data_IF_671552632432
#
_entry.id   IF_671552632432
#
_cell.length_a   1.000
_cell.length_b   1.000
_cell.length_c   1.000
_cell.angle_alpha   90.00
_cell.angle_beta   90.00
_cell.angle_gamma   90.00
#
_symmetry.space_group_name_H-M   'P 1'
#
loop_
_entity.id
_entity.type
_entity.pdbx_description
1 polymer ?
#
# COMPACT_ATOMS: atom_id res chain seq x y z
N UNK A 1 31.39 65.84 78.76
CA UNK A 1 32.69 65.80 77.16
C UNK A 1 32.00 64.38 76.62
N UNK A 2 31.57 64.29 75.28
CA UNK A 2 30.96 63.42 74.48
C UNK A 2 31.99 63.10 73.50
N UNK A 3 32.31 61.94 73.14
CA UNK A 3 33.23 61.41 71.91
C UNK A 3 34.39 59.98 72.24
N UNK A 4 33.59 58.76 71.65
CA UNK A 4 33.99 57.79 71.71
C UNK A 4 33.04 56.47 70.91
N UNK A 5 32.20 56.55 71.23
CA UNK A 5 31.07 55.65 71.05
C UNK A 5 30.67 55.36 69.41
N UNK A 6 31.29 56.51 68.02
CA UNK A 6 30.59 56.69 67.12
C UNK A 6 32.11 56.39 66.34
N UNK A 7 33.11 55.75 66.47
CA UNK A 7 34.30 55.38 66.07
C UNK A 7 34.14 53.11 65.81
N UNK A 8 33.29 52.81 66.84
CA UNK A 8 33.29 51.67 67.24
C UNK A 8 32.20 51.23 66.67
N UNK A 9 31.44 52.18 66.57
CA UNK A 9 29.86 52.00 65.26
C UNK A 9 30.89 51.58 63.79
N UNK A 10 31.46 52.60 63.42
CA UNK A 10 31.56 53.11 62.53
C UNK A 10 32.87 51.48 61.53
N UNK A 11 33.45 51.50 62.74
CA UNK A 11 34.32 50.33 62.45
C UNK A 11 33.70 49.15 61.76
N UNK A 12 32.72 48.94 63.32
CA UNK A 12 31.72 47.88 62.90
C UNK A 12 31.01 47.57 61.85
N UNK A 13 30.44 48.66 61.42
CA UNK A 13 29.72 48.89 59.78
C UNK A 13 30.58 48.99 58.69
N UNK A 14 31.73 49.36 58.48
CA UNK A 14 33.11 48.91 58.12
C UNK A 14 33.20 47.56 57.10
N UNK A 15 33.35 46.56 58.73
CA UNK A 15 33.51 45.56 58.51
C UNK A 15 32.44 44.26 57.89
N UNK A 16 31.01 44.56 58.20
CA UNK A 16 29.85 44.40 58.11
C UNK A 16 29.46 44.48 56.73
N UNK A 17 30.21 45.54 56.23
CA UNK A 17 29.81 45.85 54.78
C UNK A 17 30.63 45.66 53.93
N UNK A 18 32.13 45.38 54.00
CA UNK A 18 32.78 44.07 53.66
C UNK A 18 33.00 43.15 53.62
N UNK A 19 32.48 42.62 54.31
CA UNK A 19 31.80 41.18 54.88
C UNK A 19 30.13 40.72 53.59
N UNK A 20 29.77 41.79 53.68
CA UNK A 20 28.49 41.99 52.50
C UNK A 20 28.44 41.79 51.07
N UNK A 21 29.87 42.42 50.94
CA UNK A 21 30.49 42.69 49.47
C UNK A 21 31.44 41.23 48.97
N UNK A 22 32.02 40.63 49.78
CA UNK A 22 32.23 39.04 49.17
C UNK A 22 31.61 38.15 49.66
N UNK A 23 29.75 37.98 49.50
CA UNK A 23 29.03 37.15 49.64
C UNK A 23 28.13 37.37 48.42
N UNK A 24 28.67 37.42 47.21
CA UNK A 24 27.98 37.72 46.27
C UNK A 24 28.13 36.70 44.89
N UNK A 25 29.43 35.65 44.85
CA UNK A 25 29.70 34.54 44.00
C UNK A 25 28.80 33.82 43.78
N UNK A 26 27.40 34.24 43.44
CA UNK A 26 26.71 33.22 42.75
C UNK A 26 27.57 32.60 40.98
N UNK A 27 28.13 31.62 41.67
CA UNK A 27 28.80 31.12 40.74
C UNK A 27 27.92 30.08 39.43
N UNK A 28 27.76 31.49 38.46
CA UNK A 28 27.04 30.88 37.18
C UNK A 28 27.99 29.94 36.66
N UNK A 29 27.30 28.63 36.38
CA UNK A 29 27.93 27.79 35.57
C UNK A 29 28.18 28.43 34.66
N UNK A 30 29.41 28.92 33.98
CA UNK A 30 29.40 29.65 33.03
C UNK A 30 29.11 28.08 31.64
N UNK A 31 27.87 28.14 31.25
CA UNK A 31 27.85 27.51 29.96
C UNK A 31 29.07 27.30 29.27
N UNK A 32 29.63 26.18 28.61
CA UNK A 32 30.48 25.56 27.41
C UNK A 32 30.37 26.31 26.46
N UNK A 33 31.06 25.83 24.77
CA UNK A 33 30.69 26.35 24.05
C UNK A 33 29.79 25.14 23.47
N UNK A 34 29.87 23.90 24.04
CA UNK A 34 28.76 22.69 23.79
C UNK A 34 27.88 22.62 24.59
N UNK A 35 27.53 23.33 25.70
CA UNK A 35 26.60 23.51 26.76
C UNK A 35 26.09 25.18 26.82
N UNK A 36 25.95 26.19 26.29
CA UNK A 36 25.65 27.42 26.46
C UNK A 36 23.95 27.84 27.61
N UNK A 37 24.28 28.06 28.55
CA UNK A 37 23.28 28.77 29.26
C UNK A 37 22.19 29.52 28.45
N UNK A 38 21.04 28.85 28.00
CA UNK A 38 19.67 29.25 27.36
C UNK A 38 18.79 29.64 28.84
N UNK A 39 17.65 30.98 28.68
CA UNK A 39 16.31 30.82 29.02
C UNK A 39 15.28 29.44 29.03
N UNK A 40 14.33 29.65 30.30
CA UNK A 40 13.15 29.06 29.66
C UNK A 40 12.53 30.11 28.51
N UNK A 41 12.33 31.14 28.52
CA UNK A 41 12.01 31.97 27.49
C UNK A 41 11.95 31.54 26.43
N UNK A 42 13.42 31.78 26.17
CA UNK A 42 13.84 31.80 24.73
C UNK A 42 13.81 30.15 24.63
N UNK A 43 13.63 29.52 24.88
CA UNK A 43 13.09 27.96 24.38
C UNK A 43 11.62 28.11 23.80
N UNK A 44 10.76 28.48 24.87
CA UNK A 44 9.41 28.68 24.86
C UNK A 44 8.89 29.75 23.92
N UNK A 45 9.46 30.54 23.90
CA UNK A 45 8.97 31.98 22.80
C UNK A 45 9.50 31.82 21.62
N UNK A 46 11.17 31.02 21.28
CA UNK A 46 11.81 31.27 19.73
C UNK A 46 11.99 29.80 19.71
N UNK A 47 12.17 28.85 20.11
CA UNK A 47 13.45 27.47 19.61
C UNK A 47 12.10 26.63 19.74
N UNK A 48 11.18 26.50 20.24
CA UNK A 48 10.50 25.71 20.55
C UNK A 48 9.25 26.01 19.22
N UNK A 49 8.33 27.01 19.09
CA UNK A 49 7.33 27.44 18.05
C UNK A 49 8.17 27.17 16.63
N UNK A 50 9.59 27.69 16.34
CA UNK A 50 10.70 27.07 15.19
C UNK A 50 10.27 26.06 14.77
N UNK A 51 11.08 25.01 15.62
CA UNK A 51 11.25 23.88 15.48
C UNK A 51 9.94 22.78 15.07
N UNK A 52 8.30 23.16 15.95
CA UNK A 52 7.06 23.17 15.69
C UNK A 52 6.74 23.46 14.16
N UNK A 53 7.53 24.38 13.65
CA UNK A 53 6.45 25.14 11.85
C UNK A 53 8.00 23.98 11.30
N UNK A 54 8.88 24.04 11.76
CA UNK A 54 10.00 22.76 10.57
C UNK A 54 9.50 21.56 10.39
N UNK A 55 8.76 20.89 11.80
CA UNK A 55 8.63 19.78 11.91
C UNK A 55 7.32 19.53 11.28
N UNK A 56 6.42 19.97 11.34
CA UNK A 56 4.79 20.80 10.23
C UNK A 56 5.37 20.51 9.05
N UNK A 57 6.32 21.45 8.30
CA UNK A 57 6.79 21.74 7.07
C UNK A 57 7.17 20.35 6.36
N UNK A 58 7.97 20.18 7.18
CA UNK A 58 8.84 18.16 6.95
C UNK A 58 7.87 17.45 6.83
N UNK A 59 6.95 17.59 7.67
CA UNK A 59 5.79 16.44 7.52
C UNK A 59 4.76 16.60 6.86
N UNK A 60 4.61 18.15 6.37
CA UNK A 60 3.41 17.84 5.04
C UNK A 60 3.80 17.87 3.96
N UNK A 61 5.65 17.76 3.47
CA UNK A 61 6.40 17.42 2.45
C UNK A 61 6.09 16.05 2.30
N UNK A 62 6.67 15.30 3.62
CA UNK A 62 6.78 13.70 3.48
C UNK A 62 5.00 13.53 3.27
N UNK A 63 4.05 13.84 3.89
CA UNK A 63 2.59 13.22 3.24
C UNK A 63 2.42 13.79 2.04
N UNK A 64 3.06 14.93 1.37
CA UNK A 64 2.79 14.95 -0.36
C UNK A 64 3.12 13.31 -1.21
N UNK A 65 4.70 13.58 -0.36
CA UNK A 65 5.41 12.47 -0.90
C UNK A 65 5.42 11.19 -1.28
N UNK A 66 4.23 10.63 -0.16
CA UNK A 66 4.07 9.58 0.13
C UNK A 66 3.02 9.30 -0.29
N UNK A 67 1.99 10.36 -0.45
CA UNK A 67 0.79 9.89 -1.34
C UNK A 67 0.77 10.21 -2.76
N UNK A 68 1.42 10.58 -3.59
CA UNK A 68 2.14 10.86 -4.70
C UNK A 68 2.62 8.93 -4.97
N UNK A 69 3.63 9.01 -4.04
CA UNK A 69 4.17 7.05 -3.78
C UNK A 69 2.44 6.52 -4.29
N UNK A 70 1.91 6.16 -3.19
CA UNK A 70 0.88 5.40 -2.75
C UNK A 70 0.08 5.64 -4.20
N UNK A 71 -0.35 6.56 -4.87
CA UNK A 71 -1.09 7.07 -6.32
C UNK A 71 -0.94 6.53 -7.23
N UNK A 72 0.77 6.35 -7.15
CA UNK A 72 1.80 5.48 -8.66
C UNK A 72 1.63 4.59 -7.61
N UNK A 73 1.89 3.62 -6.95
CA UNK A 73 1.52 2.16 -6.60
C UNK A 73 0.28 1.61 -7.18
N UNK A 74 -0.43 2.27 -7.12
CA UNK A 74 -1.95 2.30 -7.26
C UNK A 74 -2.10 2.48 -8.86
N UNK A 75 -1.64 3.08 -9.22
CA UNK A 75 -1.76 3.23 -10.67
C UNK A 75 -0.90 1.96 -11.70
N UNK A 76 -0.03 1.50 -10.99
CA UNK A 76 1.00 0.49 -11.18
C UNK A 76 0.29 -1.19 -11.24
N UNK A 77 -0.62 -1.22 -10.07
CA UNK A 77 -1.19 -2.54 -9.84
C UNK A 77 -2.44 -2.11 -10.65
N UNK A 78 -3.17 -1.22 -11.04
CA UNK A 78 -4.10 -1.32 -11.98
C UNK A 78 -3.92 -1.34 -13.38
N UNK A 79 -2.86 -1.13 -13.57
CA UNK A 79 -2.25 -1.32 -15.14
C UNK A 79 -1.76 -2.97 -15.32
N UNK A 80 -1.17 -3.65 -14.16
CA UNK A 80 -0.72 -4.57 -13.81
C UNK A 80 -2.12 -5.95 -14.06
N UNK A 81 -3.41 -4.94 -13.35
CA UNK A 81 -4.25 -6.15 -13.14
C UNK A 81 -4.86 -5.82 -14.49
N UNK A 82 -4.80 -4.79 -15.51
CA UNK A 82 -5.69 -4.36 -16.57
C UNK A 82 -4.89 -5.25 -17.34
N UNK A 83 -3.44 -5.12 -17.53
CA UNK A 83 -2.80 -5.70 -18.80
C UNK A 83 -2.88 -7.42 -18.89
N UNK A 84 -3.06 -7.90 -17.20
CA UNK A 84 -3.64 -9.59 -17.00
C UNK A 84 -5.18 -9.92 -17.87
N UNK A 85 -5.41 -9.44 -18.00
CA UNK A 85 -7.10 -9.64 -18.78
C UNK A 85 -7.77 -9.64 -17.70
N UNK A 86 -7.90 -8.80 -16.55
CA UNK A 86 -9.05 -8.91 -15.71
C UNK A 86 -9.15 -10.21 -14.80
N UNK A 87 -8.49 -10.10 -13.52
CA UNK A 87 -8.96 -10.99 -12.79
C UNK A 87 -7.36 -10.63 -11.58
N UNK A 88 -7.18 -9.71 -11.41
CA UNK A 88 -6.20 -9.59 -9.84
C UNK A 88 -7.62 -8.81 -8.76
N UNK A 89 -8.20 -9.32 -8.73
CA UNK A 89 -9.47 -9.18 -6.72
C UNK A 89 -8.96 -10.75 -6.21
N UNK A 90 -8.39 -10.90 -5.40
CA UNK A 90 -8.13 -11.89 -4.62
C UNK A 90 -9.21 -11.95 -3.64
N UNK A 91 -10.57 -12.90 -4.35
CA UNK A 91 -11.87 -12.59 -3.50
C UNK A 91 -12.67 -13.53 -4.43
N UNK A 92 -12.24 -14.74 -4.44
CA UNK A 92 -13.76 -15.77 -5.11
C UNK A 92 -13.55 -15.98 -6.77
N UNK A 93 -13.48 -17.16 -6.84
CA UNK A 93 -13.25 -17.67 -8.26
C UNK A 93 -14.63 -17.23 -9.00
N UNK A 94 -15.37 -16.51 -9.15
CA UNK A 94 -16.43 -15.82 -9.90
C UNK A 94 -16.05 -16.28 -11.55
N UNK A 95 -17.19 -16.79 -12.12
CA UNK A 95 -17.50 -16.99 -13.44
C UNK A 95 -17.70 -15.48 -14.12
N UNK A 96 -16.81 -15.01 -15.18
CA UNK A 96 -16.82 -13.91 -16.04
C UNK A 96 -17.65 -14.82 -17.35
N UNK A 97 -18.56 -13.73 -17.89
CA UNK A 97 -19.19 -13.49 -18.95
C UNK A 97 -17.96 -13.66 -20.40
N UNK A 98 -18.01 -14.20 -20.94
CA UNK A 98 -17.29 -14.10 -22.61
C UNK A 98 -18.22 -14.45 -23.86
N UNK A 99 -18.26 -13.39 -24.34
CA UNK A 99 -18.62 -13.26 -25.94
C UNK A 99 -18.10 -14.46 -27.02
N UNK A 100 -18.23 -14.73 -27.95
CA UNK A 100 -17.14 -15.40 -28.72
C UNK A 100 -18.20 -15.16 -30.20
N UNK A 101 -17.53 -14.71 -30.90
CA UNK A 101 -18.51 -14.81 -32.49
C UNK A 101 -17.20 -15.90 -33.48
N UNK A 102 -17.93 -16.62 -34.27
CA UNK A 102 -17.78 -17.68 -35.21
C UNK A 102 -16.08 -17.86 -35.71
N UNK A 103 -15.72 -18.60 -35.60
CA UNK A 103 -14.39 -18.89 -36.09
C UNK A 103 -13.40 -18.58 -34.73
N UNK A 104 -13.52 -17.46 -33.85
CA UNK A 104 -12.79 -17.37 -32.48
C UNK A 104 -12.05 -18.37 -31.69
N UNK A 105 -11.36 -18.52 -31.49
CA UNK A 105 -10.67 -19.42 -30.50
C UNK A 105 -10.25 -19.60 -29.14
N UNK A 106 -10.79 -19.65 -28.04
CA UNK A 106 -10.29 -19.78 -26.61
C UNK A 106 -9.55 -20.83 -26.50
N UNK A 107 -8.35 -20.22 -25.67
CA UNK A 107 -7.71 -21.28 -24.83
C UNK A 107 -7.57 -21.41 -23.60
N UNK A 108 -7.79 -22.60 -22.93
CA UNK A 108 -8.02 -23.06 -21.48
C UNK A 108 -6.79 -23.56 -21.01
N UNK A 109 -6.57 -22.62 -19.47
CA UNK A 109 -5.70 -23.11 -18.80
C UNK A 109 -5.89 -24.33 -18.06
N UNK A 110 -4.98 -24.84 -17.40
CA UNK A 110 -5.61 -26.14 -16.83
C UNK A 110 -6.33 -25.42 -15.42
N UNK A 111 -7.20 -26.49 -15.30
CA UNK A 111 -8.17 -25.73 -14.06
C UNK A 111 -9.27 -25.14 -14.39
N UNK A 112 -9.44 -24.40 -15.56
CA UNK A 112 -10.33 -23.63 -16.37
C UNK A 112 -11.40 -24.27 -16.19
N UNK A 113 -12.60 -24.21 -16.26
CA UNK A 113 -14.17 -24.16 -16.33
C UNK A 113 -15.34 -23.42 -16.99
N UNK A 114 -15.46 -24.42 -17.85
CA UNK A 114 -16.62 -23.44 -19.27
C UNK A 114 -17.83 -24.01 -19.45
N UNK A 115 -19.00 -23.30 -19.36
CA UNK A 115 -20.14 -23.60 -19.36
C UNK A 115 -20.31 -22.65 -20.48
N UNK A 116 -21.10 -23.40 -21.52
CA UNK A 116 -21.47 -22.89 -22.68
C UNK A 116 -23.63 -22.52 -22.49
N UNK A 117 -23.59 -21.13 -22.34
CA UNK A 117 -24.85 -21.10 -22.62
C UNK A 117 -25.85 -20.81 -23.80
N UNK A 118 -25.06 -20.00 -24.63
CA UNK A 118 -25.39 -19.72 -25.43
C UNK A 118 -24.75 -20.19 -27.27
N UNK A 119 -25.29 -20.63 -28.53
CA UNK A 119 -24.89 -20.64 -29.38
C UNK A 119 -24.41 -21.66 -29.26
N UNK A 120 -22.99 -22.88 -29.87
CA UNK A 120 -22.16 -23.37 -30.28
C UNK A 120 -20.73 -23.42 -30.42
N UNK A 121 -20.25 -23.98 -29.64
CA UNK A 121 -18.68 -24.02 -29.55
C UNK A 121 -18.15 -25.67 -29.79
N UNK A 122 -16.96 -25.97 -30.29
CA UNK A 122 -16.16 -27.36 -30.40
C UNK A 122 -14.96 -27.32 -29.57
N UNK A 123 -14.77 -28.30 -28.88
CA UNK A 123 -13.58 -28.59 -28.20
C UNK A 123 -12.56 -29.40 -29.14
N UNK A 124 -11.32 -28.70 -29.51
CA UNK A 124 -10.39 -29.03 -29.86
C UNK A 124 -8.76 -29.22 -29.11
N UNK A 125 -8.05 -30.34 -29.46
CA UNK A 125 -7.12 -30.85 -28.54
C UNK A 125 -6.67 -31.80 -28.95
N UNK A 126 -4.85 -32.11 -28.98
CA UNK A 126 -3.83 -32.80 -29.69
C UNK A 126 -3.87 -34.19 -28.71
N UNK A 127 -4.14 -34.21 -27.53
CA UNK A 127 -4.54 -35.51 -26.89
C UNK A 127 -5.96 -35.52 -26.16
N UNK A 128 -6.08 -36.81 -25.88
CA UNK A 128 -7.50 -37.08 -24.76
C UNK A 128 -7.16 -37.36 -23.59
N UNK A 129 -7.90 -37.40 -22.74
CA UNK A 129 -9.40 -36.32 -22.74
C UNK A 129 -9.12 -35.00 -23.34
N UNK A 130 -10.82 -34.30 -24.30
CA UNK A 130 -10.17 -32.74 -24.39
C UNK A 130 -10.46 -32.32 -23.00
N UNK A 131 -11.71 -32.57 -22.56
CA UNK A 131 -12.27 -31.96 -21.41
C UNK A 131 -12.84 -33.06 -20.61
N UNK A 132 -12.97 -32.58 -19.40
CA UNK A 132 -14.29 -33.43 -17.96
C UNK A 132 -14.96 -32.89 -18.42
N UNK A 133 -16.34 -33.72 -18.81
CA UNK A 133 -17.44 -32.94 -18.15
C UNK A 133 -17.93 -33.45 -17.09
N UNK A 134 -18.19 -32.31 -15.80
CA UNK A 134 -18.40 -32.21 -14.67
C UNK A 134 -19.97 -32.93 -14.28
N UNK A 135 -21.05 -32.24 -15.32
CA UNK A 135 -22.26 -32.63 -15.25
C UNK A 135 -22.60 -33.82 -15.34
N UNK A 136 -22.00 -34.62 -16.12
CA UNK A 136 -22.35 -36.26 -16.21
C UNK A 136 -21.36 -36.89 -15.56
N UNK A 137 -20.41 -36.39 -15.28
CA UNK A 137 -18.81 -37.26 -15.07
C UNK A 137 -17.90 -37.77 -15.71
N UNK A 138 -18.25 -37.63 -17.03
CA UNK A 138 -18.04 -37.96 -18.66
C UNK A 138 -16.48 -37.19 -19.05
N UNK A 139 -15.76 -37.99 -20.02
CA UNK A 139 -14.78 -37.36 -20.46
C UNK A 139 -15.23 -37.23 -22.38
N UNK A 140 -15.03 -35.64 -22.77
CA UNK A 140 -15.48 -35.22 -23.62
C UNK A 140 -14.03 -35.39 -24.97
N UNK A 141 -13.86 -35.33 -26.03
CA UNK A 141 -12.73 -35.68 -26.69
C UNK A 141 -12.82 -34.64 -27.70
N UNK A 142 -11.79 -34.96 -28.22
CA UNK A 142 -11.61 -33.69 -29.99
C UNK A 142 -12.31 -33.79 -30.52
N UNK A 143 -12.56 -32.32 -30.97
CA UNK A 143 -14.22 -32.47 -32.33
C UNK A 143 -15.38 -32.67 -31.47
N UNK A 144 -15.44 -32.98 -30.59
CA UNK A 144 -16.69 -33.03 -29.96
C UNK A 144 -17.91 -31.65 -29.46
N UNK A 145 -18.97 -31.37 -30.05
CA UNK A 145 -19.19 -30.00 -29.73
C UNK A 145 -20.19 -30.25 -28.24
N UNK A 146 -19.73 -29.01 -27.69
CA UNK A 146 -20.76 -28.88 -26.24
C UNK A 146 -22.11 -28.99 -26.42
N UNK A 147 -22.67 -29.58 -25.01
CA UNK A 147 -23.35 -29.44 -24.74
C UNK A 147 -23.96 -27.73 -24.00
N UNK A 148 -25.10 -27.50 -24.33
CA UNK A 148 -25.22 -26.65 -23.40
C UNK A 148 -25.51 -26.78 -21.71
N UNK A 149 -25.65 -25.70 -21.12
CA UNK A 149 -25.83 -25.93 -19.41
C UNK A 149 -24.55 -26.79 -19.13
N UNK A 150 -23.43 -27.57 -19.68
CA UNK A 150 -23.45 -28.78 -18.83
C UNK A 150 -22.27 -27.71 -18.76
N UNK A 151 -21.33 -27.83 -17.36
CA UNK A 151 -19.93 -27.49 -16.90
C UNK A 151 -18.71 -28.53 -17.06
N UNK A 152 -17.83 -27.83 -18.11
CA UNK A 152 -16.68 -28.40 -18.50
C UNK A 152 -15.20 -27.99 -17.69
N UNK A 153 -14.00 -28.88 -17.57
CA UNK A 153 -13.23 -28.54 -16.83
C UNK A 153 -12.33 -28.95 -18.16
N UNK A 154 -11.12 -27.95 -17.83
CA UNK A 154 -9.59 -28.46 -18.72
C UNK A 154 -8.98 -28.73 -17.29
N UNK A 155 -8.44 -30.22 -17.67
CA UNK A 155 -7.71 -30.46 -17.08
C UNK A 155 -5.82 -31.15 -17.52
N UNK A 156 -5.58 -30.58 -18.51
CA UNK A 156 -4.86 -31.28 -19.30
C UNK A 156 -4.35 -29.88 -20.09
N UNK A 157 -3.60 -29.18 -20.47
CA UNK A 157 -3.41 -28.03 -21.12
C UNK A 157 -3.15 -28.18 -22.03
N UNK A 158 -3.16 -27.16 -23.35
CA UNK A 158 -3.41 -26.94 -24.62
C UNK A 158 -4.94 -27.51 -25.34
N UNK A 159 -5.83 -27.15 -24.57
CA UNK A 159 -7.18 -26.98 -24.73
C UNK A 159 -7.87 -25.43 -25.23
N UNK A 160 -8.34 -26.05 -26.28
CA UNK A 160 -9.02 -24.98 -27.06
C UNK A 160 -10.51 -25.30 -27.05
N UNK A 161 -11.39 -23.99 -26.95
CA UNK A 161 -12.59 -24.46 -27.50
C UNK A 161 -12.77 -22.88 -28.95
N UNK A 162 -13.61 -23.72 -29.95
CA UNK A 162 -13.53 -22.89 -31.25
C UNK A 162 -14.89 -22.46 -31.32
N UNK A 163 -15.54 -21.46 -31.52
CA UNK A 163 -16.56 -20.66 -31.23
C UNK A 163 -17.13 -21.27 -32.98
N UNK A 164 -18.60 -22.18 -33.42
CA UNK A 164 -19.04 -22.26 -34.23
C UNK A 164 -20.49 -21.87 -34.54
N UNK A 165 -20.67 -20.78 -33.62
CA UNK A 165 -22.08 -19.70 -34.24
C UNK A 165 -21.16 -18.50 -34.17
N UNK A 166 -22.31 -17.46 -34.90
CA UNK A 166 -22.21 -16.17 -34.91
C UNK A 166 -22.32 -15.56 -33.39
N UNK A 167 -22.94 -16.35 -32.74
CA UNK A 167 -23.23 -15.40 -31.15
C UNK A 167 -22.78 -16.55 -30.11
N UNK A 168 -21.99 -16.76 -29.34
CA UNK A 168 -21.49 -17.90 -28.59
C UNK A 168 -21.40 -17.39 -27.31
N UNK A 169 -21.82 -17.47 -25.99
CA UNK A 169 -21.98 -17.25 -25.03
C UNK A 169 -21.48 -17.97 -23.86
N UNK A 170 -19.97 -18.15 -23.04
CA UNK A 170 -19.92 -19.27 -22.47
C UNK A 170 -19.83 -18.02 -21.08
N UNK A 171 -20.00 -18.95 -19.83
CA UNK A 171 -19.14 -18.56 -18.08
C UNK A 171 -18.06 -19.24 -18.11
N UNK A 172 -17.02 -18.22 -18.07
CA UNK A 172 -15.94 -18.59 -17.58
C UNK A 172 -15.40 -18.57 -16.59
N UNK A 173 -14.45 -19.45 -16.05
CA UNK A 173 -13.94 -19.64 -14.74
C UNK A 173 -12.60 -20.06 -14.49
N UNK A 174 -11.03 -19.37 -14.19
CA UNK A 174 -10.22 -19.94 -14.13
C UNK A 174 -9.52 -18.88 -15.72
N UNK A 175 -8.08 -19.54 -15.86
CA UNK A 175 -7.39 -19.04 -16.56
C UNK A 175 -7.21 -19.47 -18.28
N UNK A 176 -7.76 -18.39 -18.98
CA UNK A 176 -8.14 -18.00 -20.57
C UNK A 176 -7.81 -16.73 -21.34
N UNK A 177 -7.46 -17.35 -22.45
CA UNK A 177 -7.26 -15.81 -23.65
C UNK A 177 -8.39 -16.48 -24.88
N UNK A 178 -8.78 -15.41 -25.41
CA UNK A 178 -9.14 -15.66 -26.55
C UNK A 178 -8.96 -14.89 -28.00
N UNK A 179 -8.77 -15.27 -29.20
CA UNK A 179 -7.69 -15.28 -30.21
C UNK A 179 -8.96 -15.36 -31.48
#
# INVERSE_FOLDING_TARGET
MKKSRRWTLAAGTAILAALCLGAGVVLAANGDQNDPLVTMSYLDETVIPEVVAKVEENTKVRQQELSTQLAAQIAKYQQEIEAAGGSAGSGSASYTLVTMTSGQTMALEVGCEVLLRVGSATVQSNTSPALIDISTGGTVNSGASLTKNHLYMSTIPDRTLKAAASDVKLLVRGGWSVS
#
